data_IF_753784265525
#
_entry.id   IF_753784265525
#
_cell.length_a   1.000
_cell.length_b   1.000
_cell.length_c   1.000
_cell.angle_alpha   90.00
_cell.angle_beta   90.00
_cell.angle_gamma   90.00
#
_symmetry.space_group_name_H-M   'P 1'
#
loop_
_entity.id
_entity.type
_entity.pdbx_description
1 polymer ?
#
# COMPACT_ATOMS: atom_id res chain seq x y z
N UNK A 1 22.38 4.78 15.92
CA UNK A 1 22.41 3.68 16.42
C UNK A 1 21.37 2.49 15.87
N UNK A 2 20.42 2.72 15.74
CA UNK A 2 19.10 1.92 15.05
C UNK A 2 19.63 0.93 13.78
N UNK A 3 20.28 2.29 12.40
CA UNK A 3 20.78 1.80 11.56
C UNK A 3 22.24 0.41 11.62
N UNK A 4 22.54 0.37 12.65
CA UNK A 4 23.50 -1.08 12.76
C UNK A 4 23.01 -1.66 13.20
N UNK A 5 22.06 -1.95 14.26
CA UNK A 5 21.23 -3.10 14.60
C UNK A 5 20.38 -3.97 13.53
N UNK A 6 20.36 -2.58 13.07
CA UNK A 6 19.18 -3.68 11.71
C UNK A 6 19.91 -4.36 10.51
N UNK A 7 21.39 -3.42 10.27
CA UNK A 7 22.27 -4.67 9.58
C UNK A 7 22.66 -5.27 9.94
N UNK A 8 22.79 -5.59 11.32
CA UNK A 8 23.46 -6.75 12.14
C UNK A 8 21.95 -8.25 11.62
N UNK A 9 21.02 -7.31 11.96
CA UNK A 9 19.78 -8.67 11.73
C UNK A 9 19.81 -8.94 10.01
N UNK A 10 19.31 -8.06 9.62
CA UNK A 10 19.66 -8.65 8.02
C UNK A 10 21.04 -9.43 7.55
N UNK A 11 22.08 -9.30 8.06
CA UNK A 11 22.83 -10.06 8.10
C UNK A 11 22.96 -11.60 8.71
N UNK A 12 22.04 -11.60 9.96
CA UNK A 12 21.79 -12.95 10.32
C UNK A 12 20.82 -13.41 9.38
N UNK A 13 19.70 -12.69 8.43
CA UNK A 13 19.05 -13.77 7.81
C UNK A 13 19.94 -14.95 6.92
N UNK A 14 21.27 -14.47 6.67
CA UNK A 14 22.26 -15.59 5.97
C UNK A 14 22.57 -16.70 6.78
N UNK A 15 22.43 -16.85 7.93
CA UNK A 15 22.62 -17.71 8.89
C UNK A 15 21.59 -19.12 8.42
N UNK A 16 22.46 -20.21 8.96
CA UNK A 16 21.79 -21.79 8.80
C UNK A 16 20.75 -22.37 9.87
N UNK A 17 21.02 -21.66 11.14
CA UNK A 17 20.26 -21.83 12.35
C UNK A 17 18.60 -21.32 11.78
N UNK A 18 17.76 -21.86 11.85
CA UNK A 18 16.21 -21.74 11.75
C UNK A 18 15.81 -20.55 12.91
N UNK A 19 16.27 -21.32 14.42
CA UNK A 19 15.83 -20.38 15.66
C UNK A 19 16.41 -18.80 15.48
N UNK A 20 17.32 -18.54 14.88
CA UNK A 20 17.88 -17.81 14.61
C UNK A 20 17.08 -17.20 13.20
N UNK A 21 16.90 -17.20 12.40
CA UNK A 21 16.13 -16.73 11.16
C UNK A 21 15.06 -16.55 11.46
N UNK A 22 14.12 -16.90 12.28
CA UNK A 22 12.92 -17.14 12.95
C UNK A 22 12.70 -15.85 13.92
N UNK A 23 13.53 -16.10 14.72
CA UNK A 23 13.97 -14.47 15.73
C UNK A 23 14.14 -13.59 15.21
N UNK A 24 14.87 -13.05 14.07
CA UNK A 24 15.25 -11.81 13.88
C UNK A 24 14.19 -11.30 12.29
N UNK A 25 13.67 -12.97 11.84
CA UNK A 25 12.16 -11.94 10.83
C UNK A 25 11.11 -11.71 11.91
N UNK A 26 11.01 -12.44 13.35
CA UNK A 26 10.03 -11.77 13.96
C UNK A 26 10.25 -10.43 14.51
N UNK A 27 11.14 -10.05 14.95
CA UNK A 27 11.86 -8.91 14.95
C UNK A 27 11.78 -7.60 14.35
N UNK A 28 12.26 -8.12 12.87
CA UNK A 28 12.28 -7.01 11.36
C UNK A 28 10.69 -7.05 11.99
N UNK A 29 9.25 -7.96 11.70
CA UNK A 29 8.19 -7.65 11.80
C UNK A 29 7.39 -6.76 12.53
N UNK A 30 8.15 -6.50 14.50
CA UNK A 30 7.52 -5.70 15.06
C UNK A 30 7.89 -4.61 15.00
N UNK A 31 9.04 -4.02 13.99
CA UNK A 31 9.68 -2.86 13.46
C UNK A 31 8.89 -2.20 12.40
N UNK A 32 7.61 -3.06 11.54
CA UNK A 32 6.46 -2.38 10.82
C UNK A 32 7.27 -2.01 9.81
N UNK A 33 5.96 -0.84 9.13
CA UNK A 33 7.44 -0.45 7.59
C UNK A 33 7.96 0.40 7.71
N UNK A 34 8.81 0.79 8.94
CA UNK A 34 9.41 1.33 8.84
C UNK A 34 11.11 0.97 8.47
N UNK A 35 11.18 0.04 8.40
CA UNK A 35 12.72 -0.76 7.89
C UNK A 35 12.50 -1.23 6.15
N UNK A 36 11.22 -1.22 6.10
CA UNK A 36 11.30 -1.59 4.46
C UNK A 36 12.35 -1.32 3.72
N UNK A 37 12.25 -0.13 3.58
CA UNK A 37 13.30 0.51 2.69
C UNK A 37 15.00 0.11 2.93
N UNK A 38 15.26 0.31 4.07
CA UNK A 38 16.15 -0.57 4.29
C UNK A 38 16.52 -2.61 3.72
N UNK A 39 15.83 -3.19 4.16
CA UNK A 39 15.06 -4.61 3.80
C UNK A 39 15.39 -4.62 2.33
N UNK A 40 14.70 -3.63 1.47
CA UNK A 40 14.37 -3.43 0.22
C UNK A 40 16.40 -3.27 -0.55
N UNK A 41 17.09 -2.20 0.00
CA UNK A 41 18.13 -2.03 -0.22
C UNK A 41 18.75 -3.23 0.44
N UNK A 42 18.77 -4.15 0.83
CA UNK A 42 19.92 -5.30 1.07
C UNK A 42 19.14 -6.57 0.04
N UNK A 43 18.14 -6.47 -0.29
CA UNK A 43 17.34 -7.26 -1.28
C UNK A 43 18.39 -7.27 -2.41
N UNK A 44 18.01 -5.78 -2.76
CA UNK A 44 18.52 -5.26 -4.38
C UNK A 44 20.43 -5.45 -4.42
N UNK A 45 20.93 -5.42 -3.17
CA UNK A 45 22.13 -5.65 -2.79
C UNK A 45 22.58 -7.03 -3.16
N UNK A 46 22.02 -7.77 -2.35
CA UNK A 46 22.58 -9.31 -1.99
C UNK A 46 22.76 -9.99 -3.24
N UNK A 47 23.67 -10.85 -3.73
CA UNK A 47 23.90 -12.18 -4.74
C UNK A 47 23.18 -13.30 -4.17
N UNK A 48 22.79 -13.53 -2.89
CA UNK A 48 22.05 -15.17 -2.32
C UNK A 48 21.08 -15.07 -2.32
N UNK A 49 20.26 -15.65 -3.47
CA UNK A 49 18.90 -16.22 -3.57
C UNK A 49 18.53 -16.25 -2.22
N UNK A 50 18.75 -17.05 -1.60
CA UNK A 50 18.08 -17.47 0.08
C UNK A 50 18.17 -16.40 1.02
N UNK A 51 18.80 -15.84 0.58
CA UNK A 51 18.99 -14.42 1.26
C UNK A 51 17.62 -13.77 0.82
N UNK A 52 17.87 -13.28 -0.51
CA UNK A 52 16.79 -12.67 -1.31
C UNK A 52 15.31 -13.14 -0.66
N UNK A 53 15.12 -14.11 -0.80
CA UNK A 53 13.54 -15.17 -0.74
C UNK A 53 13.53 -15.08 0.70
N UNK A 54 13.98 -14.78 1.68
CA UNK A 54 14.08 -14.49 3.39
C UNK A 54 13.61 -13.11 3.26
N UNK A 55 14.15 -12.25 2.67
CA UNK A 55 14.27 -10.50 2.99
C UNK A 55 12.88 -10.28 2.01
N UNK A 56 12.04 -10.93 0.81
CA UNK A 56 11.09 -10.87 0.39
C UNK A 56 9.83 -11.26 1.23
N UNK A 57 10.13 -12.68 1.82
CA UNK A 57 9.15 -13.05 2.73
C UNK A 57 8.58 -11.83 3.93
N UNK A 58 10.01 -11.82 4.19
CA UNK A 58 9.97 -10.50 5.27
C UNK A 58 8.76 -9.21 5.19
N UNK A 59 9.23 -8.71 3.72
CA UNK A 59 8.84 -7.69 3.17
C UNK A 59 7.61 -7.78 3.19
N UNK A 60 7.13 -8.42 2.69
CA UNK A 60 6.03 -8.78 2.20
C UNK A 60 4.90 -9.35 3.56
N UNK A 61 5.33 -9.81 4.49
CA UNK A 61 4.39 -9.99 5.84
C UNK A 61 4.65 -8.89 6.87
N UNK A 62 5.54 -8.08 6.34
CA UNK A 62 5.65 -6.52 7.15
C UNK A 62 4.65 -5.56 6.60
N UNK A 63 4.22 -5.57 5.10
CA UNK A 63 3.48 -5.20 4.43
C UNK A 63 1.87 -5.49 4.65
N UNK A 64 1.85 -7.07 4.66
CA UNK A 64 0.16 -7.41 4.69
C UNK A 64 -0.26 -6.88 6.35
N UNK A 65 0.57 -7.10 6.86
CA UNK A 65 0.06 -6.70 8.48
C UNK A 65 0.13 -5.28 8.99
N UNK A 66 0.62 -4.63 8.26
CA UNK A 66 0.30 -2.90 8.10
C UNK A 66 -1.22 -2.89 7.41
N UNK A 67 -1.45 -3.52 5.87
CA UNK A 67 -2.60 -3.66 5.28
C UNK A 67 -4.14 -4.03 6.57
N UNK A 68 -3.90 -5.29 6.65
CA UNK A 68 -4.12 -5.67 7.79
C UNK A 68 -4.90 -4.35 9.05
N UNK A 69 -3.93 -4.20 9.56
CA UNK A 69 -4.11 -3.10 10.74
C UNK A 69 -4.68 -2.01 10.38
N UNK A 70 -4.08 -1.41 9.56
CA UNK A 70 -5.13 -0.22 8.52
C UNK A 70 -6.42 -0.40 8.06
N UNK A 71 -6.61 -1.59 7.86
CA UNK A 71 -8.51 -1.97 7.40
C UNK A 71 -8.79 -2.11 8.87
N UNK A 72 -8.51 -2.23 9.50
CA UNK A 72 -8.77 -2.79 11.13
C UNK A 72 -9.31 -1.21 11.74
N UNK A 73 -8.31 -0.66 11.68
CA UNK A 73 -8.13 0.73 12.15
C UNK A 73 -9.57 1.82 11.80
N UNK A 74 -9.47 1.58 10.19
CA UNK A 74 -10.52 2.18 9.44
C UNK A 74 -11.89 2.00 9.52
N UNK A 75 -12.20 0.61 10.17
CA UNK A 75 -13.59 -0.18 10.15
C UNK A 75 -14.11 0.54 11.63
N UNK A 76 -13.02 0.63 12.55
CA UNK A 76 -12.91 0.81 13.83
C UNK A 76 -13.59 2.52 14.09
N UNK A 77 -13.03 2.95 13.17
CA UNK A 77 -12.72 5.15 13.34
C UNK A 77 -14.38 5.11 12.18
N UNK A 78 -15.36 3.77 12.26
CA UNK A 78 -16.60 3.95 11.31
C UNK A 78 -16.52 4.26 10.02
N UNK A 79 -15.89 4.19 8.91
CA UNK A 79 -15.69 3.59 8.09
C UNK A 79 -15.76 4.98 6.93
N UNK A 80 -15.98 5.97 7.40
CA UNK A 80 -16.69 7.11 6.44
C UNK A 80 -16.61 7.46 4.93
N UNK A 81 -14.79 7.23 5.12
CA UNK A 81 -14.81 6.96 3.70
C UNK A 81 -14.45 6.39 2.92
N UNK A 82 -15.13 5.34 2.15
CA UNK A 82 -14.96 3.74 1.38
C UNK A 82 -13.44 4.38 0.32
N UNK A 83 -13.21 5.50 0.35
CA UNK A 83 -12.05 4.76 -1.16
C UNK A 83 -10.79 4.84 -0.14
N UNK A 84 -10.23 5.41 1.07
CA UNK A 84 -9.05 5.01 2.15
C UNK A 84 -9.42 3.36 2.11
N UNK A 85 -10.82 3.09 2.55
CA UNK A 85 -10.98 1.51 2.59
C UNK A 85 -10.24 0.67 1.65
N UNK A 86 -10.48 1.23 0.21
CA UNK A 86 -10.58 0.13 -1.10
C UNK A 86 -8.93 0.39 -1.41
N UNK A 87 -8.21 1.64 -0.61
CA UNK A 87 -6.89 1.77 -1.07
C UNK A 87 -5.87 0.83 -0.13
N UNK A 88 -6.32 1.02 0.87
CA UNK A 88 -5.44 -0.17 2.23
C UNK A 88 -5.41 -1.50 1.76
N UNK A 89 -6.93 -1.84 1.15
CA UNK A 89 -7.10 -3.22 0.27
C UNK A 89 -6.18 -3.34 -0.79
N UNK A 90 -5.92 -2.50 -1.62
CA UNK A 90 -5.39 -2.56 -2.79
C UNK A 90 -3.63 -2.50 -2.38
N UNK A 91 -3.30 -2.01 -1.13
CA UNK A 91 -1.85 -1.85 -0.71
C UNK A 91 -1.84 -3.24 -0.23
N UNK A 92 -2.67 -4.55 -0.35
CA UNK A 92 -2.24 -5.98 -0.17
C UNK A 92 -1.01 -6.22 -1.74
N UNK A 93 -1.88 -5.62 -2.91
CA UNK A 93 -1.37 -5.90 -4.17
C UNK A 93 0.25 -5.04 -4.67
N UNK A 94 -0.43 -3.98 -4.18
CA UNK A 94 0.24 -2.50 -4.70
C UNK A 94 0.94 -1.53 -3.29
N UNK A 95 2.14 -2.11 -2.49
CA UNK A 95 2.37 -1.77 -1.31
C UNK A 95 2.69 -0.02 -1.15
N UNK A 96 2.93 0.37 -2.48
CA UNK A 96 3.55 1.57 -2.74
C UNK A 96 2.38 2.57 -2.96
N UNK A 97 0.85 1.75 -2.78
CA UNK A 97 0.27 2.91 -3.38
C UNK A 97 -0.05 3.67 -2.07
N UNK A 98 -0.49 4.97 -2.39
CA UNK A 98 -0.60 6.16 -1.60
C UNK A 98 -2.04 6.54 -2.02
N UNK A 99 -2.57 7.08 -0.83
CA UNK A 99 -4.30 7.71 -0.65
C UNK A 99 -3.95 8.61 -1.36
N UNK A 100 -3.40 9.59 -1.49
CA UNK A 100 -3.91 11.11 -1.68
C UNK A 100 -3.23 10.92 -3.17
N UNK A 101 -2.71 10.28 -3.98
CA UNK A 101 -2.31 10.08 -5.36
C UNK A 101 -3.71 9.76 -6.25
N UNK A 102 -3.82 8.54 -5.53
CA UNK A 102 -6.13 8.13 -5.81
C UNK A 102 -6.86 9.08 -5.70
N UNK A 103 -6.85 9.79 -4.75
CA UNK A 103 -8.08 10.80 -4.09
C UNK A 103 -7.76 12.31 -5.17
N UNK A 104 -6.76 12.53 -5.93
CA UNK A 104 -6.44 13.20 -6.62
C UNK A 104 -6.71 12.66 -7.90
N UNK A 105 -6.60 11.61 -8.65
CA UNK A 105 -7.34 11.17 -9.58
C UNK A 105 -8.95 11.78 -9.22
N UNK A 106 -9.62 11.31 -8.49
CA UNK A 106 -10.93 10.94 -8.44
C UNK A 106 -11.45 12.44 -8.10
N UNK A 107 -10.61 13.65 -7.37
CA UNK A 107 -10.82 14.89 -7.50
C UNK A 107 -10.51 15.38 -8.81
N UNK A 108 -10.00 15.23 -10.19
CA UNK A 108 -9.93 15.44 -11.19
C UNK A 108 -11.17 15.05 -12.19
N UNK A 109 -11.72 13.89 -12.02
CA UNK A 109 -12.82 13.29 -12.53
C UNK A 109 -14.04 14.30 -11.70
N UNK A 110 -13.96 14.31 -10.46
CA UNK A 110 -15.36 15.55 -9.86
C UNK A 110 -15.19 16.33 -10.39
N UNK A 111 -14.00 17.20 -10.52
CA UNK A 111 -14.26 18.74 -11.55
C UNK A 111 -14.30 18.74 -12.65
N UNK A 112 -14.06 17.79 -13.44
CA UNK A 112 -14.72 17.49 -14.94
C UNK A 112 -16.26 17.35 -15.31
N UNK A 113 -16.74 16.74 -14.31
CA UNK A 113 -18.16 16.10 -13.88
C UNK A 113 -18.72 17.82 -13.82
N UNK A 114 -18.02 18.60 -12.77
CA UNK A 114 -18.77 20.03 -12.43
C UNK A 114 -18.50 20.86 -12.87
N UNK A 115 -17.62 20.65 -14.30
CA UNK A 115 -17.88 21.65 -15.31
C UNK A 115 -19.02 21.54 -16.12
N UNK A 116 -19.18 20.48 -15.99
CA UNK A 116 -20.47 20.10 -17.64
C UNK A 116 -21.90 19.76 -17.08
N UNK A 117 -22.13 19.54 -15.53
CA UNK A 117 -23.40 20.33 -14.91
C UNK A 117 -24.18 21.18 -14.35
N UNK A 118 -25.16 21.69 -14.82
CA UNK A 118 -25.32 22.92 -14.51
C UNK A 118 -27.04 22.89 -13.70
N UNK A 119 -27.99 23.32 -12.91
CA UNK A 119 -28.79 23.78 -12.27
C UNK A 119 -29.91 23.68 -13.51
N UNK A 120 -30.09 23.43 -14.52
CA UNK A 120 -31.19 23.27 -15.23
C UNK A 120 -31.32 21.92 -15.66
N UNK A 121 -30.29 20.91 -16.02
CA UNK A 121 -30.30 19.94 -16.04
C UNK A 121 -31.72 19.06 -15.82
N UNK A 122 -31.94 18.02 -16.51
CA UNK A 122 -33.03 16.98 -15.27
C UNK A 122 -32.08 15.96 -15.12
N UNK A 123 -32.45 14.68 -14.19
CA UNK A 123 -31.55 13.73 -13.93
C UNK A 123 -31.17 13.07 -15.08
N UNK A 124 -31.45 12.41 -15.62
CA UNK A 124 -31.11 12.07 -16.81
C UNK A 124 -30.21 12.25 -17.59
N UNK A 125 -30.28 13.52 -17.97
CA UNK A 125 -28.95 14.33 -18.34
C UNK A 125 -27.62 14.41 -17.93
N UNK A 126 -27.57 14.47 -16.42
CA UNK A 126 -27.01 14.38 -15.16
C UNK A 126 -26.12 13.29 -15.23
N UNK A 127 -27.14 11.76 -15.68
CA UNK A 127 -26.22 10.58 -15.59
C UNK A 127 -26.02 10.39 -16.87
N UNK A 128 -26.38 11.27 -18.10
CA UNK A 128 -25.39 11.13 -18.87
C UNK A 128 -24.24 11.57 -19.42
N UNK A 129 -24.06 12.85 -18.30
CA UNK A 129 -22.98 13.39 -18.77
C UNK A 129 -22.16 12.50 -17.56
N UNK A 130 -22.29 11.75 -16.31
CA UNK A 130 -21.56 10.81 -15.63
C UNK A 130 -21.04 9.97 -16.57
N UNK A 131 -21.93 9.39 -17.25
CA UNK A 131 -21.54 8.08 -17.74
C UNK A 131 -20.59 8.59 -18.97
N UNK A 132 -20.83 9.37 -19.89
CA UNK A 132 -19.85 10.15 -20.75
C UNK A 132 -18.28 10.65 -20.17
N UNK A 133 -18.30 10.94 -18.68
CA UNK A 133 -17.03 11.72 -18.43
C UNK A 133 -16.65 9.91 -17.70
N UNK A 134 -17.19 9.38 -17.09
CA UNK A 134 -16.28 8.15 -16.69
C UNK A 134 -16.23 6.88 -17.64
N UNK A 135 -17.44 6.57 -18.36
CA UNK A 135 -16.51 5.84 -19.33
C UNK A 135 -16.36 6.49 -20.80
N UNK A 136 -16.60 7.75 -21.65
CA UNK A 136 -15.88 7.84 -22.64
C UNK A 136 -14.70 8.60 -22.75
N UNK A 137 -14.66 9.93 -21.74
CA UNK A 137 -13.38 10.07 -21.62
C UNK A 137 -12.58 9.32 -20.66
N UNK A 138 -12.65 9.65 -19.50
CA UNK A 138 -11.91 8.54 -18.93
C UNK A 138 -11.38 7.33 -18.64
N UNK A 139 -12.50 6.33 -19.71
CA UNK A 139 -12.42 4.79 -19.93
C UNK A 139 -12.02 3.80 -18.92
N UNK A 140 -12.89 4.11 -18.00
CA UNK A 140 -13.11 2.89 -17.06
C UNK A 140 -14.24 2.15 -17.29
#
# INVERSE_FOLDING_TARGET
MENKELRAMISLLDDTDIEIIDAVSSNLMKQGTSVIPELERAWESTLNEMVQERLEVVIQNIQFNSSKENIRRWLNEGADYVLEGAVYLAQFQFPDLKLHIVDKEIEKIRKDVWLEINNNLTALEKVKILNYIIFEIYKF
#
